data_IF_399185175237
#
_entry.id   IF_399185175237
#
_cell.length_a   1.000
_cell.length_b   1.000
_cell.length_c   1.000
_cell.angle_alpha   90.00
_cell.angle_beta   90.00
_cell.angle_gamma   90.00
#
_symmetry.space_group_name_H-M   'P 1'
#
loop_
_entity.id
_entity.type
_entity.pdbx_description
1 polymer ?
#
# COMPACT_ATOMS: atom_id res chain seq x y z
N UNK A 1 5.48 26.30 -7.36
CA UNK A 1 6.02 25.55 -6.76
C UNK A 1 5.24 23.85 -6.99
N UNK A 2 6.36 23.69 -7.80
CA UNK A 2 6.60 22.25 -7.83
C UNK A 2 6.96 21.37 -6.65
N UNK A 3 6.36 20.91 -5.69
CA UNK A 3 7.31 20.04 -4.50
C UNK A 3 7.51 18.99 -5.04
N UNK A 4 8.81 17.93 -4.96
CA UNK A 4 9.20 17.18 -5.84
C UNK A 4 8.33 16.36 -4.76
N UNK A 5 7.84 15.28 -5.41
CA UNK A 5 7.26 13.91 -4.43
C UNK A 5 8.11 13.08 -3.90
N UNK A 6 7.62 13.28 -2.07
CA UNK A 6 8.71 12.17 -1.51
C UNK A 6 9.16 10.51 -2.49
N UNK A 7 9.86 10.40 -2.09
CA UNK A 7 10.68 8.73 -2.55
C UNK A 7 10.31 8.09 -1.57
N UNK A 8 10.42 6.56 -1.81
CA UNK A 8 10.81 5.49 -0.73
C UNK A 8 11.64 5.16 -0.44
N UNK A 9 12.12 5.54 1.08
CA UNK A 9 13.51 5.43 1.80
C UNK A 9 14.17 3.70 1.30
N UNK A 10 13.11 3.02 0.67
CA UNK A 10 13.67 1.11 0.93
C UNK A 10 13.77 1.17 -0.35
N UNK A 11 12.95 1.47 -1.63
CA UNK A 11 12.90 1.08 -2.83
C UNK A 11 13.54 2.25 -4.09
N UNK A 12 13.54 3.19 -3.49
CA UNK A 12 13.94 4.75 -4.42
C UNK A 12 12.50 5.29 -4.76
N UNK A 13 11.58 4.59 -5.04
CA UNK A 13 10.54 5.07 -6.32
C UNK A 13 9.60 6.09 -5.40
N UNK A 14 9.07 7.24 -6.51
CA UNK A 14 8.18 8.43 -6.33
C UNK A 14 6.94 7.59 -5.13
N UNK A 15 6.56 8.22 -4.43
CA UNK A 15 5.45 7.77 -3.46
C UNK A 15 4.72 9.43 -3.40
N UNK A 16 3.37 8.92 -2.52
CA UNK A 16 2.49 9.94 -2.49
C UNK A 16 1.92 9.66 -1.05
N UNK A 17 2.29 10.23 0.17
CA UNK A 17 1.76 10.42 1.34
C UNK A 17 0.24 11.39 1.74
N UNK A 18 -0.39 10.42 1.98
CA UNK A 18 -1.86 10.55 2.21
C UNK A 18 -1.98 10.52 3.93
N UNK A 19 -3.08 11.44 4.28
CA UNK A 19 -3.53 11.06 5.72
C UNK A 19 -4.33 10.07 5.44
N UNK A 20 -4.84 9.12 6.53
CA UNK A 20 -5.85 8.67 6.52
C UNK A 20 -7.27 8.56 7.19
N UNK A 21 -8.43 8.22 7.15
CA UNK A 21 -9.84 7.97 7.88
C UNK A 21 -9.29 7.55 9.49
N UNK A 22 -8.08 7.31 9.69
CA UNK A 22 -7.62 6.63 11.21
C UNK A 22 -6.33 7.58 11.52
N UNK A 23 -6.33 8.51 11.34
CA UNK A 23 -5.46 9.88 12.07
C UNK A 23 -4.41 9.27 11.91
N UNK A 24 -3.51 8.65 10.68
CA UNK A 24 -2.44 8.01 10.71
C UNK A 24 -1.88 7.84 8.58
N UNK A 25 -0.56 8.02 8.53
CA UNK A 25 -0.11 8.22 6.93
C UNK A 25 0.26 7.25 6.60
N UNK A 26 -0.07 7.18 4.97
CA UNK A 26 0.00 5.97 4.57
C UNK A 26 0.80 6.79 3.12
N UNK A 27 1.86 6.14 2.63
CA UNK A 27 2.52 6.29 1.37
C UNK A 27 1.47 4.50 0.36
N UNK A 28 1.25 5.71 -0.55
CA UNK A 28 0.80 4.99 -1.77
C UNK A 28 1.46 4.90 -3.41
N UNK A 29 1.33 4.12 -4.02
CA UNK A 29 2.01 4.10 -5.36
C UNK A 29 1.45 5.57 -6.50
N UNK A 30 2.17 5.72 -7.17
CA UNK A 30 1.85 6.52 -8.23
C UNK A 30 0.91 6.33 -8.96
N UNK A 31 0.72 5.07 -9.55
CA UNK A 31 -0.01 4.42 -10.07
C UNK A 31 -1.62 3.75 -9.58
N UNK A 32 -2.90 3.68 -10.30
CA UNK A 32 -4.03 3.25 -9.90
C UNK A 32 -4.01 2.18 -10.53
N UNK A 33 -4.20 0.84 -10.11
CA UNK A 33 -4.02 -1.25 -9.88
C UNK A 33 -5.80 -1.27 -10.28
N UNK A 34 -6.03 -2.28 -10.70
CA UNK A 34 -7.54 -3.15 -10.81
C UNK A 34 -7.49 -3.58 -9.61
N UNK A 35 -8.55 -3.28 -9.09
CA UNK A 35 -8.84 -3.79 -7.10
C UNK A 35 -8.32 -5.16 -7.39
N UNK A 36 -8.76 -6.09 -8.35
CA UNK A 36 -8.87 -7.57 -8.98
C UNK A 36 -7.14 -7.89 -8.59
N UNK A 37 -6.55 -6.96 -9.12
CA UNK A 37 -5.06 -7.03 -8.93
C UNK A 37 -3.98 -6.79 -7.63
N UNK A 38 -4.44 -6.02 -6.74
CA UNK A 38 -4.24 -5.53 -5.68
C UNK A 38 -4.73 -6.21 -4.31
N UNK A 39 -4.18 -6.93 -3.65
CA UNK A 39 -4.48 -7.72 -2.84
C UNK A 39 -5.42 -6.72 -1.38
N UNK A 40 -6.37 -7.24 -0.68
CA UNK A 40 -7.24 -6.22 0.12
C UNK A 40 -6.89 -5.60 0.82
N UNK A 41 -5.55 -5.83 1.58
CA UNK A 41 -4.93 -4.81 2.86
C UNK A 41 -4.14 -3.85 2.21
N UNK A 42 -3.89 -4.07 0.87
CA UNK A 42 -3.02 -3.02 0.49
C UNK A 42 -4.42 -2.15 -0.43
N UNK A 43 -5.40 -1.89 -0.61
CA UNK A 43 -6.39 -1.49 -1.18
C UNK A 43 -6.65 -0.25 -0.61
N UNK A 44 -6.40 0.86 -1.13
CA UNK A 44 -6.90 2.33 -0.69
C UNK A 44 -7.54 2.90 -2.01
N UNK A 45 -8.62 3.87 -1.46
CA UNK A 45 -9.16 4.80 -2.42
C UNK A 45 -9.06 6.35 -1.79
N UNK A 46 -8.92 7.18 -2.63
CA UNK A 46 -8.41 9.00 -2.09
C UNK A 46 -9.88 9.17 -2.86
N UNK A 47 -10.38 10.39 -1.59
CA UNK A 47 -11.84 10.37 -0.93
C UNK A 47 -11.08 11.75 -1.39
N UNK A 48 -11.63 12.79 -1.77
CA UNK A 48 -11.66 14.44 -1.89
C UNK A 48 -12.62 14.91 -0.87
N UNK A 49 -11.93 15.27 0.12
CA UNK A 49 -12.82 16.20 1.32
C UNK A 49 -13.81 17.49 0.34
N UNK A 50 -15.05 17.12 0.37
CA UNK A 50 -15.75 18.78 -0.33
C UNK A 50 -15.86 19.47 1.04
N UNK A 51 -15.54 21.15 1.10
CA UNK A 51 -15.93 21.92 2.26
C UNK A 51 -18.04 22.23 1.76
N UNK A 52 -18.24 22.04 2.89
CA UNK A 52 -19.65 22.50 2.72
C UNK A 52 -20.21 24.04 2.05
N UNK A 53 -18.99 24.77 2.02
CA UNK A 53 -19.52 26.10 1.10
C UNK A 53 -18.84 26.25 0.00
N UNK A 54 -17.64 25.37 -0.61
CA UNK A 54 -17.07 26.03 -1.14
C UNK A 54 -16.31 24.10 -2.32
N UNK A 55 -16.46 24.56 -3.70
CA UNK A 55 -16.44 23.34 -4.78
C UNK A 55 -14.40 23.45 -4.98
N UNK A 56 -13.58 23.49 -3.61
CA UNK A 56 -12.62 23.83 -3.92
C UNK A 56 -12.54 22.48 -2.82
N UNK A 57 -11.47 21.48 -3.18
CA UNK A 57 -11.42 20.36 -2.61
C UNK A 57 -10.03 20.65 -1.68
N UNK A 58 -10.54 20.92 -0.08
CA UNK A 58 -9.50 21.42 1.11
C UNK A 58 -8.98 20.25 0.86
N UNK A 59 -9.12 18.90 1.07
CA UNK A 59 -8.06 17.68 1.69
C UNK A 59 -8.78 16.95 0.75
N UNK A 60 -7.20 15.76 1.08
CA UNK A 60 -7.71 14.49 0.35
C UNK A 60 -7.35 13.42 1.31
N UNK A 61 -8.44 12.77 1.59
CA UNK A 61 -7.99 11.43 2.30
C UNK A 61 -7.87 10.14 2.06
N UNK A 62 -7.25 9.17 2.43
CA UNK A 62 -7.03 7.97 1.89
C UNK A 62 -7.84 6.62 3.32
N UNK A 63 -9.06 6.17 1.92
CA UNK A 63 -9.42 5.01 2.93
C UNK A 63 -9.08 3.90 2.64
N UNK A 64 -9.27 2.98 3.19
CA UNK A 64 -8.72 1.74 2.85
C UNK A 64 -10.29 0.69 2.55
N UNK A 65 -9.89 0.28 1.44
CA UNK A 65 -11.43 -0.58 0.65
C UNK A 65 -11.14 -2.10 1.81
N UNK A 66 -12.28 -2.70 2.70
CA UNK A 66 -12.73 -3.68 2.93
C UNK A 66 -13.82 -3.96 2.93
N UNK A 67 -13.92 -5.60 2.73
CA UNK A 67 -14.86 -6.63 2.76
C UNK A 67 -15.77 -6.58 1.87
N UNK A 68 -15.99 -5.26 0.77
CA UNK A 68 -16.66 -5.46 -0.24
C UNK A 68 -16.10 -5.38 -1.60
N UNK A 69 -16.26 -6.68 -2.18
CA UNK A 69 -15.73 -6.80 -4.02
C UNK A 69 -15.93 -5.37 -4.53
N UNK A 70 -14.65 -4.97 -4.85
CA UNK A 70 -14.73 -3.69 -5.97
C UNK A 70 -15.21 -4.48 -7.06
N UNK A 71 -16.11 -3.48 -7.56
CA UNK A 71 -16.90 -3.63 -9.31
C UNK A 71 -15.74 -4.23 -9.81
N UNK A 72 -15.55 -5.33 -11.10
CA UNK A 72 -14.69 -5.69 -11.90
C UNK A 72 -14.15 -4.59 -12.61
N UNK A 73 -14.35 -2.83 -12.88
CA UNK A 73 -14.00 -2.05 -13.08
C UNK A 73 -13.34 -0.97 -12.07
N UNK A 74 -13.44 -1.15 -11.10
CA UNK A 74 -12.84 -0.55 -10.23
C UNK A 74 -11.38 -0.01 -9.90
N UNK A 75 -10.87 0.56 -9.66
CA UNK A 75 -9.46 0.78 -9.90
C UNK A 75 -9.29 1.34 -8.01
N UNK A 76 -7.78 0.82 -7.49
CA UNK A 76 -7.34 1.40 -6.19
C UNK A 76 -6.49 2.14 -6.49
N UNK A 77 -5.76 2.68 -5.59
CA UNK A 77 -4.38 3.23 -5.70
C UNK A 77 -3.70 2.08 -4.16
N UNK A 78 -2.83 1.10 -4.74
CA UNK A 78 -1.86 0.17 -4.02
C UNK A 78 -1.30 0.65 -2.77
N UNK A 79 -0.92 0.23 -1.71
CA UNK A 79 -0.45 1.20 -0.63
C UNK A 79 1.00 0.33 -1.79
N UNK A 80 2.13 1.62 -1.13
CA UNK A 80 3.32 1.46 -1.92
C UNK A 80 3.99 0.42 -1.46
N UNK A 81 4.08 -0.41 -0.35
CA UNK A 81 4.85 -1.72 0.31
C UNK A 81 4.16 -2.99 -0.43
N UNK A 82 3.04 -2.69 -1.28
CA UNK A 82 3.03 -3.57 -1.75
C UNK A 82 4.14 -3.68 -3.27
N UNK A 83 4.13 -2.94 -3.96
CA UNK A 83 5.22 -2.83 -4.73
C UNK A 83 6.61 -2.69 -4.32
N UNK A 84 6.93 -2.01 -3.26
CA UNK A 84 8.08 -2.17 -2.49
C UNK A 84 8.56 -3.85 -2.14
N UNK A 85 9.59 -4.50 -3.02
CA UNK A 85 10.06 -5.11 -2.83
C UNK A 85 10.94 -4.98 -1.89
N UNK A 86 10.63 -4.09 -1.23
CA UNK A 86 12.41 -4.05 0.31
C UNK A 86 11.43 -4.78 1.48
N UNK A 87 12.05 -6.13 1.65
CA UNK A 87 12.49 -7.52 3.06
C UNK A 87 11.45 -8.64 2.88
N UNK A 88 11.81 -9.83 2.67
CA UNK A 88 11.14 -10.71 3.09
C UNK A 88 10.42 -11.36 2.48
N UNK A 89 10.86 -12.62 1.31
CA UNK A 89 10.58 -13.74 1.18
C UNK A 89 11.41 -14.77 0.49
N UNK A 90 12.72 -14.34 1.17
CA UNK A 90 13.58 -15.29 1.08
C UNK A 90 14.43 -15.52 2.35
N UNK A 91 13.98 -16.15 2.87
CA UNK A 91 13.63 -16.89 4.13
C UNK A 91 14.68 -18.19 3.07
N UNK A 92 15.41 -18.98 2.79
CA UNK A 92 15.41 -20.40 2.12
C UNK A 92 15.27 -21.00 3.05
N UNK A 93 14.56 -22.55 2.55
CA UNK A 93 14.21 -23.54 3.22
C UNK A 93 14.96 -24.31 3.91
N UNK A 94 14.63 -24.26 5.52
CA UNK A 94 16.23 -24.36 6.12
C UNK A 94 16.40 -26.14 5.97
N UNK A 95 17.52 -25.61 4.95
CA UNK A 95 17.77 -26.61 4.84
C UNK A 95 18.40 -27.99 5.54
N UNK A 96 18.12 -28.80 5.89
CA UNK A 96 18.10 -29.98 7.35
C UNK A 96 19.42 -29.95 7.82
N UNK A 97 19.84 -30.55 8.61
CA UNK A 97 21.28 -30.70 9.38
C UNK A 97 20.38 -31.85 9.70
N UNK A 98 21.03 -33.17 9.96
CA UNK A 98 20.96 -34.33 9.76
C UNK A 98 20.85 -35.12 10.61
N UNK A 99 19.98 -36.64 10.71
CA UNK A 99 20.04 -37.61 11.80
C UNK A 99 20.96 -37.71 12.99
N UNK A 100 20.87 -37.24 14.10
CA UNK A 100 21.99 -37.37 15.08
C UNK A 100 21.25 -39.27 15.53
N UNK A 101 21.78 -39.95 15.01
CA UNK A 101 21.76 -41.75 15.88
C UNK A 101 22.73 -40.89 16.90
N UNK A 102 22.05 -41.47 17.96
CA UNK A 102 22.81 -41.65 19.31
C UNK A 102 22.37 -42.84 19.99
N UNK A 103 22.69 -43.96 19.56
CA UNK A 103 22.48 -44.98 20.50
C UNK A 103 23.70 -44.74 21.61
N UNK A 104 22.67 -45.34 22.64
CA UNK A 104 23.12 -44.85 23.89
C UNK A 104 22.25 -45.53 25.39
#
# INVERSE_FOLDING_TARGET
>A
MFIEPPTCALCGADIRIYPTVYDRWVGLAMAELPAKAVPERFRWRLVKIPTPRSPVVVDVVAVRVRGIDPLPGEHVVPAHQMLCAGQEAELPPDRGAPDADISG
#
